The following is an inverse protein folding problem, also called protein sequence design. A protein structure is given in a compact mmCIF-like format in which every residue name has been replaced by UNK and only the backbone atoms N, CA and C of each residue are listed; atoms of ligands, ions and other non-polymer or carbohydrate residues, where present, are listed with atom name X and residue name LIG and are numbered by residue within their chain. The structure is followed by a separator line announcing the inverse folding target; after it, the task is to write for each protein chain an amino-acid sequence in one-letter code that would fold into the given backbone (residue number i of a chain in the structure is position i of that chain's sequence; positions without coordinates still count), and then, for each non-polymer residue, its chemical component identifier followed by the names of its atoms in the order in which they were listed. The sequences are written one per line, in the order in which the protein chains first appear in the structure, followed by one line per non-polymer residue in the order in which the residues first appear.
data_IF_159233656805
#
_entry.id   IF_159233656805
#
_cell.length_a   1.000
_cell.length_b   1.000
_cell.length_c   1.000
_cell.angle_alpha   90.00
_cell.angle_beta   90.00
_cell.angle_gamma   90.00
#
_symmetry.space_group_name_H-M   'P 1'
#
loop_
_entity.id
_entity.type
_entity.pdbx_description
1 polymer ?
#
# COMPACT_ATOMS: atom_id res chain seq x y z
N UNK A 1 -45.37 -19.51 27.35
CA UNK A 1 -44.81 -18.47 27.40
C UNK A 1 -44.91 -17.80 28.94
N UNK A 2 -45.71 -17.83 29.75
CA UNK A 2 -46.00 -17.41 31.27
C UNK A 2 -45.09 -17.52 31.75
N UNK A 3 -44.63 -19.05 31.98
CA UNK A 3 -43.66 -19.34 33.15
C UNK A 3 -42.05 -18.44 32.63
N UNK A 4 -41.85 -18.12 31.22
CA UNK A 4 -40.89 -17.46 30.16
C UNK A 4 -40.96 -15.86 30.99
N UNK A 5 -42.20 -15.27 31.16
CA UNK A 5 -42.27 -14.02 31.49
C UNK A 5 -42.10 -13.65 32.63
N UNK A 6 -42.70 -15.20 33.77
CA UNK A 6 -42.39 -14.36 35.17
C UNK A 6 -40.56 -15.02 35.17
N UNK A 7 -39.96 -15.70 34.34
CA UNK A 7 -38.59 -16.05 34.88
C UNK A 7 -38.01 -14.81 34.73
N UNK A 8 -38.03 -13.87 33.76
CA UNK A 8 -37.15 -12.68 33.51
C UNK A 8 -38.14 -11.59 34.25
N UNK A 9 -38.85 -11.76 35.05
CA UNK A 9 -39.44 -10.56 35.74
C UNK A 9 -40.46 -9.68 35.20
N UNK A 10 -41.25 -10.03 34.03
CA UNK A 10 -42.17 -9.54 33.65
C UNK A 10 -43.38 -9.95 33.86
N UNK A 11 -44.52 -9.51 34.25
CA UNK A 11 -45.85 -9.83 34.26
C UNK A 11 -46.55 -10.23 33.43
N UNK A 12 -47.07 -11.22 33.81
CA UNK A 12 -48.07 -12.26 32.88
C UNK A 12 -49.19 -12.02 32.67
N UNK A 13 -49.47 -11.85 31.41
CA UNK A 13 -51.11 -11.21 31.32
C UNK A 13 -50.67 -9.66 30.66
N UNK A 14 -49.81 -8.82 30.87
CA UNK A 14 -49.44 -7.40 30.41
C UNK A 14 -48.66 -7.12 29.52
N UNK A 15 -48.25 -8.45 29.06
CA UNK A 15 -47.07 -8.43 28.08
C UNK A 15 -47.41 -9.67 27.02
N UNK A 16 -47.36 -9.11 25.39
CA UNK A 16 -48.03 -9.93 24.53
C UNK A 16 -46.60 -11.07 24.22
N UNK A 17 -46.70 -12.34 23.35
CA UNK A 17 -45.41 -12.58 23.21
C UNK A 17 -44.52 -11.90 21.89
N UNK A 18 -45.25 -11.16 21.29
CA UNK A 18 -44.47 -10.41 19.86
C UNK A 18 -43.86 -9.73 20.29
N UNK A 19 -44.05 -8.75 21.86
CA UNK A 19 -43.56 -7.55 22.75
C UNK A 19 -42.53 -8.42 23.34
N UNK A 20 -42.24 -9.70 24.04
CA UNK A 20 -41.59 -9.77 25.16
C UNK A 20 -40.57 -10.47 23.96
N UNK A 21 -40.78 -11.32 22.85
CA UNK A 21 -39.90 -11.76 21.83
C UNK A 21 -38.83 -10.60 21.28
N UNK A 22 -39.81 -9.28 20.95
CA UNK A 22 -39.23 -9.12 20.05
C UNK A 22 -37.97 -8.01 20.83
N UNK A 23 -38.01 -7.86 22.64
CA UNK A 23 -37.04 -7.51 23.07
C UNK A 23 -35.74 -8.33 22.83
N UNK A 24 -35.82 -9.44 23.05
CA UNK A 24 -34.67 -10.34 22.67
C UNK A 24 -34.41 -10.42 21.01
N UNK A 25 -35.16 -10.23 19.89
CA UNK A 25 -35.17 -10.12 18.37
C UNK A 25 -33.72 -8.87 18.47
N UNK A 26 -34.37 -7.40 18.74
CA UNK A 26 -33.79 -6.33 18.91
C UNK A 26 -32.40 -6.94 19.57
N UNK A 27 -32.49 -7.20 20.66
CA UNK A 27 -31.36 -7.50 21.67
C UNK A 27 -30.32 -8.31 20.27
N UNK A 28 -31.04 -9.19 20.24
CA UNK A 28 -29.70 -10.34 18.95
C UNK A 28 -29.15 -9.49 18.14
N UNK A 29 -30.27 -8.57 17.28
CA UNK A 29 -29.50 -8.02 16.02
C UNK A 29 -28.84 -6.83 16.67
N UNK A 30 -29.22 -6.38 17.64
CA UNK A 30 -27.57 -5.36 18.13
C UNK A 30 -26.29 -6.36 18.60
N UNK A 31 -27.17 -7.13 18.92
CA UNK A 31 -25.61 -8.15 19.41
C UNK A 31 -24.46 -8.30 17.95
N UNK A 32 -25.39 -9.02 17.19
CA UNK A 32 -24.86 -9.13 15.57
C UNK A 32 -24.35 -8.25 14.74
N UNK A 33 -24.79 -6.47 15.45
CA UNK A 33 -23.97 -5.76 14.42
C UNK A 33 -23.01 -5.13 15.25
N UNK A 34 -22.65 -5.17 16.71
CA UNK A 34 -22.05 -4.88 17.23
C UNK A 34 -20.60 -6.20 17.27
N UNK A 35 -21.09 -6.87 17.32
CA UNK A 35 -19.75 -8.22 16.74
C UNK A 35 -19.26 -7.80 14.64
N UNK A 36 -19.88 -7.63 14.20
CA UNK A 36 -19.50 -7.12 13.11
C UNK A 36 -18.46 -5.95 13.06
N UNK A 37 -19.32 -5.28 13.66
CA UNK A 37 -17.89 -3.48 13.90
C UNK A 37 -17.32 -3.53 14.88
N UNK A 38 -17.38 -4.73 15.62
CA UNK A 38 -16.38 -4.80 16.42
C UNK A 38 -15.01 -5.41 15.43
N UNK A 39 -15.39 -6.39 14.87
CA UNK A 39 -14.48 -7.22 13.68
C UNK A 39 -14.02 -6.58 12.70
N UNK A 40 -14.50 -5.13 12.34
CA UNK A 40 -14.18 -4.23 10.83
C UNK A 40 -13.25 -3.28 12.15
N UNK A 41 -13.45 -2.65 13.46
CA UNK A 41 -12.33 -2.23 13.89
C UNK A 41 -11.23 -2.78 14.09
N UNK A 42 -11.09 -3.99 14.21
CA UNK A 42 -10.22 -5.04 14.80
C UNK A 42 -9.32 -5.06 13.01
N UNK A 43 -9.79 -5.75 12.75
CA UNK A 43 -9.36 -5.42 10.72
C UNK A 43 -8.98 -3.81 10.40
N UNK A 44 -9.42 -2.69 10.71
CA UNK A 44 -8.66 -1.65 10.21
C UNK A 44 -7.74 -1.31 11.14
N UNK A 45 -7.41 -1.68 12.68
CA UNK A 45 -6.30 -1.82 13.46
C UNK A 45 -5.28 -2.13 12.87
N UNK A 46 -5.73 -3.25 12.49
CA UNK A 46 -4.27 -4.14 12.31
C UNK A 46 -3.59 -3.36 10.88
N UNK A 47 -4.49 -3.18 10.17
CA UNK A 47 -4.36 -2.20 8.72
C UNK A 47 -3.45 -1.00 8.74
N UNK A 48 -3.97 -0.71 9.67
CA UNK A 48 -2.96 0.74 10.44
C UNK A 48 -2.02 0.55 10.89
N UNK A 49 -1.83 -0.41 11.58
CA UNK A 49 -0.32 -0.76 12.39
C UNK A 49 0.39 -1.25 11.35
N UNK A 50 0.12 -2.22 10.46
CA UNK A 50 0.91 -2.80 9.05
C UNK A 50 1.24 -1.44 7.95
N UNK A 51 0.32 -0.30 7.86
CA UNK A 51 0.78 0.76 7.61
C UNK A 51 2.05 1.61 7.76
N UNK A 52 1.63 1.96 9.33
CA UNK A 52 2.68 2.51 10.12
C UNK A 52 3.94 1.91 10.03
N UNK A 53 3.83 0.67 10.56
CA UNK A 53 5.42 -0.19 10.23
C UNK A 53 5.56 -0.21 8.85
N UNK A 54 5.13 -0.06 7.85
CA UNK A 54 5.75 -0.35 6.35
C UNK A 54 6.19 1.37 5.71
N UNK A 55 5.61 2.06 7.04
CA UNK A 55 5.93 3.65 6.56
C UNK A 55 7.10 4.13 7.66
N UNK A 56 6.93 3.42 8.73
CA UNK A 56 8.52 2.95 9.49
C UNK A 56 9.76 3.00 9.03
N UNK A 57 9.39 0.84 8.59
CA UNK A 57 10.71 0.98 7.73
C UNK A 57 11.24 1.40 6.23
N UNK A 58 10.23 2.26 5.53
CA UNK A 58 10.81 3.07 4.74
C UNK A 58 11.65 4.39 4.55
N UNK A 59 10.74 4.78 6.48
CA UNK A 59 11.37 6.29 6.74
C UNK A 59 13.02 5.98 7.15
N UNK A 60 13.19 4.94 8.17
CA UNK A 60 14.65 4.54 8.26
C UNK A 60 15.53 4.10 7.17
N UNK A 61 14.64 3.53 6.37
CA UNK A 61 15.60 3.39 5.04
C UNK A 61 16.22 4.01 4.24
N UNK A 62 15.08 5.41 4.30
CA UNK A 62 15.54 6.69 3.75
C UNK A 62 16.68 7.07 4.12
N UNK A 63 16.52 7.18 5.84
CA UNK A 63 17.72 7.71 6.67
C UNK A 63 19.13 7.43 6.70
N UNK A 64 19.02 6.09 6.77
CA UNK A 64 20.23 5.19 6.50
C UNK A 64 20.87 5.17 4.63
N UNK A 65 20.17 5.40 3.99
CA UNK A 65 20.98 6.26 2.57
C UNK A 65 21.30 7.31 2.56
N UNK A 66 20.53 8.29 3.37
CA UNK A 66 21.05 9.54 3.50
C UNK A 66 22.30 9.52 4.48
N UNK A 67 22.31 9.22 5.38
CA UNK A 67 23.70 9.02 6.42
C UNK A 67 24.66 8.39 5.46
N UNK A 68 24.80 7.36 4.74
CA UNK A 68 25.86 6.32 3.65
C UNK A 68 26.21 7.65 3.04
N UNK A 69 25.24 7.84 2.01
CA UNK A 69 25.84 9.03 1.25
C UNK A 69 26.30 10.70 2.01
N UNK A 70 26.00 10.94 2.58
CA UNK A 70 27.20 11.72 3.76
C UNK A 70 28.56 11.15 4.02
N UNK A 71 28.44 10.02 4.53
CA UNK A 71 29.69 9.43 4.35
C UNK A 71 30.84 9.03 3.81
N UNK A 72 29.78 8.94 2.43
CA UNK A 72 30.43 8.53 1.09
C UNK A 72 31.43 10.21 0.57
N UNK A 73 30.44 10.95 0.84
CA UNK A 73 30.34 12.82 0.73
C UNK A 73 31.85 13.45 1.20
N UNK A 74 31.89 12.83 2.46
CA UNK A 74 32.93 12.82 3.17
C UNK A 74 34.60 12.13 3.30
N UNK A 75 34.45 11.11 2.40
CA UNK A 75 35.09 10.08 1.82
C UNK A 75 35.92 10.28 0.59
N UNK A 76 34.30 11.57 -0.42
CA UNK A 76 35.05 11.61 -1.43
C UNK A 76 36.20 12.44 -1.84
N UNK A 77 36.11 13.36 -0.95
CA UNK A 77 37.46 14.88 -1.28
C UNK A 77 39.38 13.56 -1.30
N UNK A 78 39.40 12.73 -1.23
CA UNK A 78 40.35 11.88 -1.37
C UNK A 78 40.69 10.62 -2.05
N UNK A 79 39.80 10.24 -2.87
CA UNK A 79 40.36 8.96 -3.58
C UNK A 79 38.85 8.69 -4.66
N UNK A 80 38.04 9.53 -4.60
CA UNK A 80 37.47 8.90 -5.42
C UNK A 80 37.83 9.25 -7.12
N UNK A 81 38.83 9.90 -7.56
CA UNK A 81 39.46 10.39 -8.44
C UNK A 81 40.74 8.98 -8.89
N UNK A 82 41.24 8.57 -7.61
CA UNK A 82 42.01 7.25 -7.71
C UNK A 82 41.27 6.25 -8.01
N UNK A 83 39.86 6.08 -7.72
CA UNK A 83 39.26 4.77 -8.13
C UNK A 83 38.99 4.57 -9.56
N UNK A 84 38.58 5.63 -10.10
CA UNK A 84 38.18 6.24 -11.37
C UNK A 84 39.02 5.88 -12.08
N UNK A 85 40.77 5.94 -12.02
CA UNK A 85 41.63 5.82 -12.72
C UNK A 85 41.80 5.09 -12.88
N UNK A 86 41.86 3.83 -11.65
CA UNK A 86 42.17 2.94 -11.21
C UNK A 86 41.54 2.02 -12.40
N UNK A 87 39.96 2.55 -12.05
CA UNK A 87 39.16 1.77 -13.11
C UNK A 87 39.51 1.75 -14.19
N UNK A 88 39.84 2.91 -14.88
CA UNK A 88 39.90 2.95 -16.39
C UNK A 88 41.38 2.64 -16.61
N UNK A 89 42.63 2.05 -15.83
CA UNK A 89 43.67 1.50 -16.23
C UNK A 89 43.98 -0.27 -16.25
N UNK A 90 42.83 -0.33 -15.24
CA UNK A 90 42.37 -1.77 -15.23
C UNK A 90 41.74 -2.63 -15.95
N UNK A 91 40.75 -1.31 -16.97
CA UNK A 91 40.34 -1.80 -18.21
C UNK A 91 38.58 -2.52 -17.31
N UNK A 92 38.37 -2.16 -16.51
CA UNK A 92 37.32 -2.73 -15.91
C UNK A 92 35.76 -2.22 -16.80
N UNK A 93 36.32 -0.94 -16.43
CA UNK A 93 35.03 -0.20 -17.11
C UNK A 93 34.83 -0.66 -18.77
N UNK A 94 35.48 -1.41 -19.43
CA UNK A 94 35.44 -1.60 -20.79
C UNK A 94 34.59 -2.78 -20.79
N UNK A 95 34.77 -3.82 -19.92
CA UNK A 95 34.79 -4.86 -19.86
C UNK A 95 32.88 -5.42 -19.84
N UNK A 96 32.64 -4.45 -18.56
CA UNK A 96 31.36 -4.91 -17.97
C UNK A 96 30.05 -4.61 -18.91
N UNK A 97 30.14 -3.82 -19.84
CA UNK A 97 28.59 -3.87 -20.75
C UNK A 97 28.60 -3.38 -22.04
N UNK A 98 29.94 -3.20 -22.72
CA UNK A 98 29.76 -3.11 -24.36
C UNK A 98 29.13 -4.05 -25.13
N UNK A 99 28.90 -5.82 -24.15
CA UNK A 99 27.63 -6.85 -25.30
C UNK A 99 26.01 -5.95 -24.90
N UNK A 100 26.16 -5.21 -23.69
CA UNK A 100 24.37 -4.84 -23.29
C UNK A 100 23.56 -3.53 -24.16
N UNK A 101 24.93 -2.76 -24.66
CA UNK A 101 24.81 -1.77 -25.14
C UNK A 101 24.09 -1.93 -26.87
N UNK A 102 25.02 -2.84 -27.71
CA UNK A 102 24.66 -3.12 -28.79
C UNK A 102 23.30 -4.22 -29.15
N UNK A 103 22.13 -4.15 -27.92
CA UNK A 103 21.13 -5.49 -28.50
C UNK A 103 20.11 -3.72 -28.55
N UNK A 104 20.28 -2.73 -28.33
CA UNK A 104 19.19 -1.99 -28.83
C UNK A 104 18.97 -1.54 -29.56
N UNK A 105 19.78 -1.68 -31.14
CA UNK A 105 20.09 -1.30 -32.55
C UNK A 105 19.12 -2.33 -33.07
N UNK A 106 17.91 -3.03 -32.91
CA UNK A 106 16.75 -3.69 -34.04
C UNK A 106 15.97 -3.02 -34.42
N UNK A 107 16.87 -2.49 -36.02
CA UNK A 107 15.49 -2.01 -37.00
C UNK A 107 14.07 -2.26 -36.62
N UNK A 108 13.59 -1.18 -36.71
CA UNK A 108 12.03 -1.17 -37.11
C UNK A 108 11.99 -0.64 -38.40
N UNK A 109 12.09 -1.70 -39.40
CA UNK A 109 11.28 -0.96 -40.79
C UNK A 109 10.31 -1.55 -40.83
N UNK A 110 9.22 -1.16 -41.02
CA UNK A 110 8.22 -0.70 -41.35
C UNK A 110 7.00 -1.13 -42.24
N UNK A 111 6.00 -1.03 -42.17
CA UNK A 111 4.60 -1.24 -43.09
C UNK A 111 3.54 -2.62 -43.25
N UNK A 112 2.09 -2.27 -42.82
CA UNK A 112 1.66 -1.14 -43.19
C UNK A 112 0.18 -1.61 -41.92
N UNK A 113 -0.72 -0.62 -41.53
CA UNK A 113 -1.64 -0.07 -42.06
C UNK A 113 -1.90 1.04 -40.97
N UNK A 114 -2.44 2.19 -41.84
CA UNK A 114 -3.63 3.35 -41.71
C UNK A 114 -4.08 3.13 -40.50
N UNK A 115 -3.76 4.64 -40.32
CA UNK A 115 -4.65 5.75 -39.31
C UNK A 115 -4.34 6.62 -39.01
N UNK A 116 -4.98 7.98 -40.05
CA UNK A 116 -4.46 9.21 -39.63
C UNK A 116 -4.31 9.89 -38.27
N UNK A 117 -2.73 10.57 -38.53
CA UNK A 117 -2.55 11.77 -37.58
C UNK A 117 -3.35 12.63 -37.14
N UNK A 118 -4.16 12.84 -36.22
CA UNK A 118 -4.55 14.40 -35.67
C UNK A 118 -4.15 14.12 -34.07
N UNK A 119 -3.95 15.27 -33.78
CA UNK A 119 -3.34 15.59 -32.66
C UNK A 119 -4.47 17.13 -31.76
N UNK A 120 -5.19 16.41 -30.80
CA UNK A 120 -5.59 17.44 -29.53
C UNK A 120 -4.86 18.38 -29.42
N UNK A 121 -5.19 19.55 -29.72
CA UNK A 121 -4.89 20.75 -29.03
C UNK A 121 -5.57 20.85 -28.10
N UNK A 122 -4.82 21.19 -26.52
CA UNK A 122 -5.09 21.53 -25.42
C UNK A 122 -5.58 23.13 -25.92
N UNK A 123 -6.94 23.77 -25.42
CA UNK A 123 -7.27 24.87 -25.07
C UNK A 123 -7.15 25.08 -23.69
N UNK A 124 -6.84 26.37 -23.37
CA UNK A 124 -6.81 26.66 -21.99
C UNK A 124 -7.45 27.80 -22.55
N UNK A 125 -8.92 27.55 -20.86
CA UNK A 125 -9.57 28.85 -20.64
C UNK A 125 -9.23 30.19 -20.15
N UNK A 126 -9.52 31.18 -20.86
CA UNK A 126 -10.18 32.60 -20.43
C UNK A 126 -11.49 33.08 -19.72
#
# INVERSE_FOLDING_TARGET
FTKAVKHFGEEAGKIQPDEFFGIFDQFLQAVSEAKQENENMRKKKEEEERRARMEAQLKEQRERERKMRKAKENSEEGGEFDDLVSALRSGEVFDKDLSKLKRNRKRITNQMTDSSRERPVTKLNF
#
